data_IF_400111083982
#
_entry.id   IF_400111083982
#
_cell.length_a   1.000
_cell.length_b   1.000
_cell.length_c   1.000
_cell.angle_alpha   90.00
_cell.angle_beta   90.00
_cell.angle_gamma   90.00
#
_symmetry.space_group_name_H-M   'P 1'
#
loop_
_entity.id
_entity.type
_entity.pdbx_description
1 polymer ?
#
# COMPACT_ATOMS: atom_id res chain seq x y z
N UNK A 1 -35.53 -43.48 16.58
CA UNK A 1 -35.80 -42.60 15.44
C UNK A 1 -35.49 -41.65 15.26
N UNK A 2 -36.38 -40.44 16.48
CA UNK A 2 -35.84 -39.21 16.74
C UNK A 2 -35.24 -38.75 16.57
N UNK A 3 -34.34 -39.20 17.80
CA UNK A 3 -33.22 -38.66 18.70
C UNK A 3 -32.16 -38.80 17.47
N UNK A 4 -32.61 -39.64 16.36
CA UNK A 4 -31.30 -39.74 15.32
C UNK A 4 -30.97 -38.57 14.08
N UNK A 5 -32.45 -38.56 14.39
CA UNK A 5 -33.02 -37.60 13.01
C UNK A 5 -32.49 -35.57 13.54
N UNK A 6 -32.56 -35.52 14.48
CA UNK A 6 -32.03 -34.75 16.01
C UNK A 6 -30.71 -34.04 15.79
N UNK A 7 -29.74 -35.36 15.71
CA UNK A 7 -28.50 -35.39 15.65
C UNK A 7 -27.94 -34.90 14.50
N UNK A 8 -28.71 -35.47 13.58
CA UNK A 8 -28.28 -35.07 11.72
C UNK A 8 -28.83 -33.86 11.86
N UNK A 9 -29.69 -32.88 11.82
CA UNK A 9 -30.23 -31.98 11.96
C UNK A 9 -28.89 -30.89 12.53
N UNK A 10 -28.79 -31.23 13.37
CA UNK A 10 -27.86 -30.54 14.50
C UNK A 10 -26.47 -30.72 13.76
N UNK A 11 -25.77 -31.67 13.17
CA UNK A 11 -24.74 -31.26 12.29
C UNK A 11 -24.67 -30.87 10.98
N UNK A 12 -25.99 -30.85 10.65
CA UNK A 12 -26.11 -30.42 9.14
C UNK A 12 -26.17 -28.92 9.15
N UNK A 13 -26.51 -28.40 10.27
CA UNK A 13 -26.97 -26.79 10.18
C UNK A 13 -25.50 -26.14 10.12
N UNK A 14 -24.46 -26.66 10.96
CA UNK A 14 -23.14 -25.70 10.53
C UNK A 14 -22.57 -25.87 9.35
N UNK A 15 -22.63 -26.97 8.58
CA UNK A 15 -22.39 -27.69 7.30
C UNK A 15 -23.10 -26.43 6.65
N UNK A 16 -24.46 -26.38 6.56
CA UNK A 16 -25.36 -25.10 5.59
C UNK A 16 -24.85 -23.91 5.81
N UNK A 17 -24.62 -23.57 7.21
CA UNK A 17 -24.23 -22.27 7.61
C UNK A 17 -22.69 -21.98 6.89
N UNK A 18 -22.00 -23.45 6.78
CA UNK A 18 -20.06 -22.93 6.10
C UNK A 18 -20.75 -23.10 4.50
N UNK A 19 -21.49 -23.73 3.68
CA UNK A 19 -21.74 -23.51 2.46
C UNK A 19 -22.34 -22.65 2.40
N UNK A 20 -23.84 -22.01 2.48
CA UNK A 20 -23.79 -20.69 2.48
C UNK A 20 -23.33 -19.32 2.90
N UNK A 21 -21.91 -19.36 3.59
CA UNK A 21 -20.66 -18.59 3.86
C UNK A 21 -20.23 -18.68 2.66
N UNK A 22 -19.60 -19.65 2.05
CA UNK A 22 -18.74 -19.76 1.10
C UNK A 22 -19.36 -19.77 -0.72
N UNK A 23 -21.27 -19.77 -0.48
CA UNK A 23 -21.58 -19.21 -1.74
C UNK A 23 -21.59 -17.46 -1.42
N UNK A 24 -22.05 -17.27 -0.51
CA UNK A 24 -21.78 -15.58 -0.44
C UNK A 24 -21.15 -15.11 -0.43
N UNK A 25 -19.57 -15.69 0.15
CA UNK A 25 -17.91 -15.11 -0.20
C UNK A 25 -17.97 -14.79 -2.07
N UNK A 26 -18.24 -16.03 -2.50
CA UNK A 26 -18.03 -16.24 -3.89
C UNK A 26 -19.18 -15.53 -4.71
N UNK A 27 -20.39 -15.16 -4.63
CA UNK A 27 -21.12 -14.59 -5.10
C UNK A 27 -20.84 -12.83 -4.61
N UNK A 28 -20.04 -12.36 -3.31
CA UNK A 28 -19.73 -10.97 -3.40
C UNK A 28 -17.94 -10.72 -3.68
N UNK A 29 -17.53 -11.37 -4.06
CA UNK A 29 -16.32 -11.56 -4.66
C UNK A 29 -16.42 -10.70 -6.04
N UNK A 30 -15.61 -9.80 -5.78
CA UNK A 30 -16.26 -8.48 -7.45
C UNK A 30 -14.47 -8.19 -7.51
N UNK A 31 -13.63 -8.37 -8.74
CA UNK A 31 -12.34 -7.92 -8.86
C UNK A 31 -12.82 -7.00 -10.34
N UNK A 32 -12.12 -5.21 -9.93
CA UNK A 32 -11.99 -4.79 -11.82
C UNK A 32 -10.95 -5.35 -12.64
N UNK A 33 -12.19 -5.02 -13.89
CA UNK A 33 -10.70 -4.90 -14.88
C UNK A 33 -9.69 -4.52 -15.02
N UNK A 34 -8.82 -4.90 -15.64
CA UNK A 34 -7.08 -4.68 -15.89
C UNK A 34 -7.19 -3.70 -17.04
N UNK A 35 -6.50 -1.94 -16.78
CA UNK A 35 -6.62 -1.62 -17.69
C UNK A 35 -7.34 -0.06 -17.73
N UNK A 36 -7.74 -0.39 -16.17
CA UNK A 36 -9.24 0.57 -15.98
C UNK A 36 -8.33 2.39 -16.08
N UNK A 37 -9.32 3.20 -16.87
CA UNK A 37 -8.83 4.34 -16.99
C UNK A 37 -9.42 4.80 -15.24
N UNK A 38 -8.35 5.94 -14.80
CA UNK A 38 -9.03 6.55 -13.55
C UNK A 38 -9.52 7.94 -13.41
N UNK A 39 -10.52 8.33 -12.94
CA UNK A 39 -10.89 9.49 -12.76
C UNK A 39 -9.51 10.59 -12.30
N UNK A 40 -9.08 12.12 -12.92
CA UNK A 40 -9.03 12.89 -12.34
C UNK A 40 -9.38 14.08 -11.56
N UNK A 41 -9.47 13.80 -10.25
CA UNK A 41 -10.17 15.10 -9.71
C UNK A 41 -9.52 16.62 -10.01
N UNK A 42 -9.86 17.61 -10.06
CA UNK A 42 -9.46 18.69 -10.19
C UNK A 42 -8.90 19.23 -11.07
N UNK A 43 -7.91 18.56 -11.93
CA UNK A 43 -7.25 18.83 -13.27
C UNK A 43 -6.30 20.09 -13.36
N UNK A 44 -5.49 20.71 -12.39
CA UNK A 44 -5.17 21.89 -12.13
C UNK A 44 -3.42 21.92 -12.10
N UNK A 45 -2.80 22.51 -12.00
CA UNK A 45 -1.30 23.24 -12.20
C UNK A 45 -1.07 23.02 -13.01
N UNK A 46 0.44 23.10 -13.31
CA UNK A 46 1.01 23.14 -14.80
C UNK A 46 1.88 22.08 -14.90
N UNK A 47 2.76 21.20 -15.96
CA UNK A 47 3.55 20.64 -16.72
C UNK A 47 4.83 20.68 -15.39
N UNK A 48 5.34 19.75 -15.43
CA UNK A 48 6.39 19.42 -14.73
C UNK A 48 7.45 19.99 -15.40
N UNK A 49 8.45 20.42 -15.29
CA UNK A 49 9.88 21.02 -15.68
C UNK A 49 11.36 20.23 -15.58
N UNK A 50 11.86 20.14 -16.37
CA UNK A 50 13.14 19.81 -16.68
C UNK A 50 13.80 20.48 -15.57
N UNK A 51 14.81 20.03 -15.38
CA UNK A 51 16.41 20.48 -14.14
C UNK A 51 15.53 21.15 -12.99
N UNK A 52 14.29 20.95 -12.79
CA UNK A 52 13.35 21.72 -11.50
C UNK A 52 13.00 20.32 -10.30
N UNK A 53 13.23 20.86 -8.93
CA UNK A 53 13.17 19.76 -7.90
C UNK A 53 11.86 19.49 -7.44
N UNK A 54 11.63 18.09 -7.54
CA UNK A 54 10.57 18.01 -6.71
C UNK A 54 10.48 16.76 -5.50
N UNK A 55 9.94 16.78 -4.73
CA UNK A 55 9.42 15.89 -4.03
C UNK A 55 8.04 14.94 -3.34
N UNK A 56 8.59 13.57 -4.18
CA UNK A 56 7.45 12.51 -3.32
C UNK A 56 7.54 12.05 -2.19
N UNK A 57 6.37 12.15 -1.73
CA UNK A 57 6.12 11.44 -0.36
C UNK A 57 5.12 10.28 -0.65
N UNK A 58 5.67 8.58 0.01
CA UNK A 58 5.08 7.81 -0.34
C UNK A 58 4.47 7.57 1.19
N UNK A 59 3.43 7.06 1.55
CA UNK A 59 2.99 6.47 2.59
C UNK A 59 1.79 5.43 2.63
N UNK A 60 2.21 4.73 3.32
CA UNK A 60 0.98 3.60 3.67
C UNK A 60 0.47 3.64 4.77
N UNK A 61 -1.16 4.61 5.00
CA UNK A 61 -1.41 4.64 6.33
C UNK A 61 -2.07 3.76 7.08
N UNK A 62 -2.01 2.49 6.98
CA UNK A 62 -2.71 0.88 7.66
C UNK A 62 -3.88 1.51 7.71
N UNK A 63 -4.94 1.68 7.12
CA UNK A 63 -6.75 2.29 6.89
C UNK A 63 -6.35 2.94 8.51
N UNK A 64 -5.64 3.90 8.81
CA UNK A 64 -5.62 4.54 9.73
C UNK A 64 -5.51 4.50 11.23
N UNK A 65 -5.74 3.35 11.48
CA UNK A 65 -6.07 2.16 12.82
C UNK A 65 -4.39 1.77 13.43
N UNK A 66 -3.59 2.14 12.62
CA UNK A 66 -1.86 1.53 13.39
C UNK A 66 -1.31 2.75 14.50
N UNK A 67 -1.97 3.41 15.22
CA UNK A 67 -1.40 3.89 16.28
C UNK A 67 0.06 2.87 16.81
N UNK A 68 1.02 4.13 17.68
CA UNK A 68 1.95 3.28 18.24
C UNK A 68 1.86 1.88 19.24
N UNK A 69 0.51 2.28 19.59
CA UNK A 69 -0.13 1.29 20.49
C UNK A 69 -1.08 -0.01 20.00
N UNK A 70 -1.07 -0.09 19.13
CA UNK A 70 -2.05 -0.57 18.25
C UNK A 70 -1.17 -1.97 17.61
N UNK A 71 -2.08 -3.07 17.58
CA UNK A 71 -1.56 -4.90 17.25
C UNK A 71 -2.51 -5.04 16.32
N UNK A 72 -2.01 -5.81 15.33
CA UNK A 72 -3.39 -6.38 14.41
C UNK A 72 -3.14 -8.32 14.55
N UNK A 73 -4.49 -8.69 14.52
CA UNK A 73 -4.48 -10.13 14.80
C UNK A 73 -3.79 -10.87 13.74
N UNK A 74 -3.98 -10.44 12.65
CA UNK A 74 -3.63 -11.24 11.20
C UNK A 74 -1.77 -11.56 11.52
N UNK A 75 -1.39 -10.39 12.62
CA UNK A 75 0.26 -10.49 12.50
C UNK A 75 0.29 -11.04 14.38
N UNK A 76 -0.54 -11.18 14.33
CA UNK A 76 -0.44 -12.34 16.03
C UNK A 76 -0.91 -11.26 16.67
N UNK A 77 -1.71 -10.01 16.68
CA UNK A 77 -1.64 -9.14 17.95
C UNK A 77 -3.44 -9.65 18.03
N UNK A 78 -3.66 -8.35 18.57
CA UNK A 78 -5.52 -8.62 19.02
C UNK A 78 -6.41 -8.14 18.53
N UNK A 79 -6.32 -6.68 17.86
CA UNK A 79 -7.40 -5.83 17.53
C UNK A 79 -7.74 -6.43 15.66
N UNK A 80 -8.94 -6.22 15.39
CA UNK A 80 -9.27 -6.74 13.72
C UNK A 80 -9.66 -5.25 13.21
N UNK A 81 -10.19 -4.23 13.89
CA UNK A 81 -9.80 -2.83 13.14
C UNK A 81 -9.94 -1.61 14.10
N UNK A 82 -9.61 -0.46 13.43
CA UNK A 82 -9.44 0.81 14.63
C UNK A 82 -10.17 0.20 15.88
N UNK A 83 -9.86 1.11 16.74
CA UNK A 83 -10.24 1.22 17.99
C UNK A 83 -11.96 1.77 18.27
N UNK A 84 -11.81 2.89 17.50
CA UNK A 84 -13.37 3.73 17.70
C UNK A 84 -12.94 4.84 16.77
N UNK A 85 -14.09 5.22 16.32
CA UNK A 85 -13.95 6.81 14.83
C UNK A 85 -12.70 7.51 15.08
N UNK A 86 -12.94 7.41 16.60
CA UNK A 86 -11.97 8.80 16.98
C UNK A 86 -10.37 8.53 16.57
N UNK A 87 -10.00 7.21 17.37
CA UNK A 87 -8.65 7.04 16.75
C UNK A 87 -8.74 6.88 14.73
N UNK A 88 -9.30 6.59 14.36
CA UNK A 88 -9.19 6.98 13.34
C UNK A 88 -8.83 8.67 12.49
N UNK A 89 -9.91 9.18 12.69
CA UNK A 89 -9.93 10.94 12.73
C UNK A 89 -8.41 11.37 13.62
N UNK A 90 -8.24 10.53 14.60
CA UNK A 90 -6.94 11.10 14.96
C UNK A 90 -5.47 10.62 14.08
N UNK A 91 -5.40 9.84 14.10
CA UNK A 91 -4.28 9.03 12.88
C UNK A 91 -4.62 9.92 11.58
N UNK A 92 -5.73 10.04 11.16
CA UNK A 92 -5.55 11.01 10.11
C UNK A 92 -5.08 12.54 10.05
N UNK A 93 -5.53 12.74 11.23
CA UNK A 93 -4.94 14.22 11.31
C UNK A 93 -3.51 14.26 11.20
N UNK A 94 -2.83 13.39 12.08
CA UNK A 94 -1.32 12.94 12.17
C UNK A 94 -0.70 12.38 11.19
N UNK A 95 -1.36 11.74 10.15
CA UNK A 95 -1.13 11.72 8.94
C UNK A 95 -1.12 12.85 8.05
N UNK A 96 -2.18 13.85 7.74
CA UNK A 96 -1.93 15.20 7.68
C UNK A 96 -0.82 15.93 7.64
N UNK A 97 -0.63 16.01 9.53
CA UNK A 97 0.18 17.00 9.75
C UNK A 97 1.76 16.62 9.21
N UNK A 98 2.05 15.42 9.32
CA UNK A 98 3.77 14.70 8.33
C UNK A 98 3.35 15.17 7.17
N UNK A 99 2.23 15.05 6.13
CA UNK A 99 2.09 15.54 4.99
C UNK A 99 2.56 17.36 4.62
N UNK A 100 1.57 17.89 5.69
CA UNK A 100 2.08 19.41 5.64
C UNK A 100 3.10 19.94 5.96
N UNK A 101 4.39 19.23 6.91
CA UNK A 101 5.52 19.47 7.10
C UNK A 101 6.35 19.26 6.32
N UNK A 102 6.05 17.92 5.54
CA UNK A 102 6.97 17.78 4.22
C UNK A 102 6.87 18.54 2.81
N UNK A 103 5.37 18.91 2.92
CA UNK A 103 4.74 20.14 1.72
C UNK A 103 5.40 19.03 0.31
N UNK A 104 4.99 17.56 0.34
CA UNK A 104 5.38 17.13 -1.17
C UNK A 104 4.66 17.53 -2.79
N UNK A 105 5.46 17.76 -3.73
CA UNK A 105 4.98 18.05 -4.93
C UNK A 105 4.00 16.83 -6.10
N UNK A 106 4.22 15.31 -4.84
CA UNK A 106 3.67 14.22 -5.09
C UNK A 106 3.89 13.77 -3.93
N UNK A 107 2.07 12.73 -3.56
CA UNK A 107 2.03 12.13 -2.68
C UNK A 107 1.30 10.44 -2.97
N UNK A 108 1.80 9.63 -2.60
CA UNK A 108 1.38 8.05 -2.52
C UNK A 108 0.70 8.02 -1.41
N UNK A 109 -0.53 6.90 -1.28
CA UNK A 109 -0.97 6.72 -0.04
C UNK A 109 -1.08 5.40 -0.48
N UNK A 110 -1.15 4.19 0.20
CA UNK A 110 -1.60 2.96 0.75
C UNK A 110 -2.64 2.49 1.21
N UNK A 111 -3.19 1.83 1.55
CA UNK A 111 -4.02 1.07 2.26
C UNK A 111 -5.39 2.41 3.22
N UNK A 112 -5.77 3.37 2.13
CA UNK A 112 -6.65 4.16 2.19
C UNK A 112 -8.07 3.46 1.83
N UNK A 113 -9.17 3.33 2.79
CA UNK A 113 -10.49 2.83 3.14
C UNK A 113 -11.17 3.98 2.47
N UNK A 114 -12.40 3.41 1.76
CA UNK A 114 -13.16 4.46 1.45
C UNK A 114 -14.60 4.04 2.26
N UNK A 115 -14.92 2.49 2.54
CA UNK A 115 -15.97 1.89 3.39
C UNK A 115 -15.87 0.70 3.54
N UNK A 116 -15.14 0.79 4.81
CA UNK A 116 -15.11 -0.24 5.34
C UNK A 116 -15.26 -0.33 6.83
N UNK A 117 -15.73 -2.10 7.55
CA UNK A 117 -16.25 -1.99 8.57
C UNK A 117 -14.84 -1.65 10.24
N UNK A 118 -13.35 -2.12 9.30
CA UNK A 118 -12.49 -2.02 9.74
C UNK A 118 -12.38 -0.21 10.20
N UNK A 119 -12.34 0.67 9.88
CA UNK A 119 -12.48 1.72 10.08
C UNK A 119 -13.89 2.63 10.07
N UNK A 120 -14.51 2.20 10.63
CA UNK A 120 -15.92 2.25 11.40
C UNK A 120 -16.27 3.16 10.06
N UNK A 121 -16.69 2.62 8.93
CA UNK A 121 -17.19 3.42 7.70
C UNK A 121 -16.84 4.99 7.15
N UNK A 122 -15.94 5.08 7.89
CA UNK A 122 -15.39 6.31 7.43
C UNK A 122 -14.50 6.55 6.02
N UNK A 123 -14.75 7.44 4.94
CA UNK A 123 -14.47 7.75 3.76
C UNK A 123 -12.93 8.73 4.12
N UNK A 124 -11.75 7.19 4.11
CA UNK A 124 -10.34 8.31 4.75
C UNK A 124 -10.10 9.02 3.54
N UNK A 125 -10.23 8.74 1.99
CA UNK A 125 -10.13 9.38 0.81
C UNK A 125 -10.40 10.87 1.38
N UNK A 126 -11.77 10.72 1.56
CA UNK A 126 -12.03 12.17 1.53
C UNK A 126 -11.54 13.33 2.78
N UNK A 127 -11.62 12.45 4.20
CA UNK A 127 -10.90 12.75 5.36
C UNK A 127 -8.99 12.80 4.98
N UNK A 128 -8.31 12.80 4.25
CA UNK A 128 -7.37 12.71 4.12
C UNK A 128 -6.70 13.85 2.68
N UNK A 129 -7.75 13.67 2.08
CA UNK A 129 -7.28 15.00 0.75
C UNK A 129 -8.59 16.03 1.00
N UNK A 130 -9.46 16.01 1.54
CA UNK A 130 -10.24 17.14 1.35
C UNK A 130 -9.73 18.33 2.05
N UNK A 131 -8.75 18.72 2.52
CA UNK A 131 -7.48 19.70 3.30
C UNK A 131 -6.61 20.19 2.13
N UNK A 132 -6.73 19.00 0.73
CA UNK A 132 -5.80 19.06 0.06
C UNK A 132 -6.10 19.54 -1.10
N UNK A 133 -6.86 20.60 -1.33
CA UNK A 133 -7.14 21.03 -2.54
C UNK A 133 -6.59 21.86 -3.88
N UNK A 134 -5.25 21.95 -2.92
CA UNK A 134 -4.53 22.19 -4.32
C UNK A 134 -3.64 20.75 -5.53
N UNK A 135 -4.34 19.85 -4.81
CA UNK A 135 -3.38 18.42 -5.83
C UNK A 135 -4.44 18.12 -6.32
N UNK A 136 -3.93 17.70 -7.31
CA UNK A 136 -5.17 16.64 -8.17
C UNK A 136 -4.81 14.83 -7.94
N UNK A 137 -6.14 14.53 -7.58
CA UNK A 137 -6.40 13.48 -6.85
C UNK A 137 -6.72 12.49 -7.93
N UNK A 138 -5.73 10.90 -8.08
CA UNK A 138 -6.54 9.87 -8.49
C UNK A 138 -6.62 8.84 -7.18
N UNK A 139 -7.83 7.75 -7.44
CA UNK A 139 -8.05 6.82 -6.15
C UNK A 139 -7.75 5.60 -7.18
N UNK A 140 -7.30 4.80 -7.04
CA UNK A 140 -7.00 3.30 -7.41
C UNK A 140 -7.43 2.24 -6.41
N UNK A 141 -8.73 1.74 -6.87
CA UNK A 141 -9.35 0.52 -5.90
C UNK A 141 -8.55 -0.59 -5.80
N UNK A 142 -8.27 -1.06 -4.71
CA UNK A 142 -7.36 -2.46 -4.58
C UNK A 142 -7.77 -3.61 -3.85
N UNK A 143 -8.77 -3.01 -3.30
CA UNK A 143 -9.49 -4.15 -2.15
C UNK A 143 -11.18 -3.88 -2.31
N UNK A 144 -12.06 -4.80 -2.22
CA UNK A 144 -13.42 -5.42 -2.16
C UNK A 144 -13.32 -6.66 -1.57
N UNK A 145 -13.32 -6.42 -0.02
CA UNK A 145 -13.78 -7.90 0.21
C UNK A 145 -15.47 -7.86 0.28
N UNK A 146 -15.35 -9.43 0.41
CA UNK A 146 -17.12 -9.91 1.40
C UNK A 146 -16.82 -9.84 2.75
N UNK A 147 -18.08 -9.99 3.75
CA UNK A 147 -18.05 -9.98 5.06
C UNK A 147 -17.40 -11.10 5.69
N UNK A 148 -15.92 -10.37 6.34
CA UNK A 148 -15.11 -11.42 6.76
C UNK A 148 -15.66 -11.72 8.43
N UNK A 149 -16.01 -12.86 8.73
CA UNK A 149 -16.92 -13.00 10.47
C UNK A 149 -15.64 -12.80 11.05
N UNK A 150 -14.27 -13.26 11.13
CA UNK A 150 -13.67 -13.66 11.95
C UNK A 150 -12.35 -12.41 12.21
N UNK A 151 -12.32 -11.97 13.43
CA UNK A 151 -12.59 -12.67 14.71
C UNK A 151 -13.97 -12.91 15.16
N UNK A 152 -14.71 -13.63 15.42
CA UNK A 152 -16.20 -14.20 15.91
C UNK A 152 -16.37 -12.66 16.86
N UNK A 153 -15.57 -12.64 17.81
CA UNK A 153 -16.25 -11.35 19.02
C UNK A 153 -15.63 -10.09 18.51
N UNK A 154 -15.05 -10.04 17.19
CA UNK A 154 -14.79 -8.30 16.76
C UNK A 154 -14.52 -8.74 15.14
N UNK A 155 -15.62 -8.79 13.96
CA UNK A 155 -15.43 -9.50 12.71
C UNK A 155 -14.61 -8.36 12.30
N UNK A 156 -13.67 -8.32 11.15
CA UNK A 156 -12.75 -7.42 10.45
C UNK A 156 -14.07 -6.69 9.01
N UNK A 157 -14.54 -7.72 8.75
CA UNK A 157 -16.28 -7.02 8.46
C UNK A 157 -16.05 -6.99 6.71
N UNK A 158 -16.62 -6.26 5.99
CA UNK A 158 -16.79 -5.88 4.50
C UNK A 158 -15.33 -4.96 4.09
N UNK A 159 -14.85 -4.59 3.40
CA UNK A 159 -13.76 -3.30 3.18
C UNK A 159 -13.92 -2.84 1.71
N UNK A 160 -13.50 -1.66 1.62
CA UNK A 160 -13.18 -1.25 0.46
C UNK A 160 -12.36 -0.35 0.54
N UNK A 161 -11.43 -0.56 -0.24
CA UNK A 161 -10.17 0.75 -0.29
C UNK A 161 -9.39 0.17 -1.34
N UNK A 162 -8.14 0.83 -1.24
CA UNK A 162 -7.56 1.46 -2.80
C UNK A 162 -6.17 2.46 -2.41
N UNK A 163 -5.33 2.47 -3.55
CA UNK A 163 -4.25 3.62 -3.19
C UNK A 163 -4.79 5.27 -3.86
N UNK A 164 -4.27 5.55 -3.29
CA UNK A 164 -4.52 7.22 -3.44
C UNK A 164 -3.27 7.92 -3.88
N UNK A 165 -2.69 8.77 -5.12
CA UNK A 165 -2.22 9.54 -5.54
C UNK A 165 -2.08 11.12 -5.66
N UNK A 166 -1.75 11.91 -5.35
CA UNK A 166 -1.74 13.14 -5.34
C UNK A 166 -0.60 13.76 -6.00
N UNK A 167 -1.19 14.89 -6.75
CA UNK A 167 -0.32 15.91 -7.97
C UNK A 167 -0.37 17.02 -7.54
N UNK A 168 0.41 17.57 -6.88
CA UNK A 168 0.67 19.51 -7.46
C UNK A 168 0.60 19.63 -9.25
N UNK A 169 1.30 18.86 -10.12
CA UNK A 169 1.27 19.56 -11.27
C UNK A 169 -0.07 18.12 -12.10
N UNK A 170 -0.34 19.20 -13.12
CA UNK A 170 -1.43 18.79 -13.54
C UNK A 170 -1.23 17.36 -14.47
N UNK A 171 -1.72 16.08 -14.27
CA UNK A 171 -2.49 15.27 -14.64
C UNK A 171 -2.91 14.77 -15.96
N UNK A 172 -2.78 14.35 -17.03
CA UNK A 172 -3.40 14.33 -17.79
C UNK A 172 -4.23 12.60 -18.06
N UNK A 173 -3.55 11.93 -17.53
CA UNK A 173 -4.76 10.86 -17.77
C UNK A 173 -3.89 9.75 -16.47
N UNK A 174 -4.99 8.83 -15.55
CA UNK A 174 -4.13 7.90 -14.64
C UNK A 174 -4.94 6.11 -15.62
N UNK A 175 -4.16 5.14 -14.68
CA UNK A 175 -4.69 4.25 -15.33
C UNK A 175 -4.77 3.32 -13.82
N UNK A 176 -5.86 1.81 -14.22
CA UNK A 176 -5.49 1.08 -12.71
C UNK A 176 -5.10 0.15 -13.46
N UNK A 177 -3.71 -0.76 -13.08
CA UNK A 177 -3.49 -1.97 -13.81
C UNK A 177 -3.34 -3.30 -12.59
N UNK A 178 -4.28 -4.18 -12.70
CA UNK A 178 -4.62 -5.61 -11.98
C UNK A 178 -3.31 -6.07 -12.04
N UNK A 179 -2.87 -6.30 -10.57
CA UNK A 179 -1.57 -7.57 -10.61
C UNK A 179 -2.37 -8.84 -10.45
N UNK A 180 -1.24 -10.09 -10.82
CA UNK A 180 -1.47 -11.28 -10.64
C UNK A 180 -2.20 -11.65 -9.19
N UNK A 181 -2.98 -12.40 -8.68
CA UNK A 181 -2.91 -12.90 -6.84
C UNK A 181 -3.48 -14.37 -7.35
N UNK A 182 -3.56 -14.49 -5.70
CA UNK A 182 -4.11 -15.91 -5.65
C UNK A 182 -5.39 -16.35 -5.98
N UNK A 183 -5.63 -17.38 -6.73
CA UNK A 183 -6.82 -18.03 -7.04
C UNK A 183 -7.73 -18.75 -5.89
N UNK A 184 -6.79 -19.53 -5.12
CA UNK A 184 -7.62 -20.24 -3.95
C UNK A 184 -8.59 -19.96 -3.54
N UNK A 185 -8.66 -20.33 -2.42
CA UNK A 185 -9.31 -19.77 -1.33
C UNK A 185 -9.07 -18.43 -0.18
N UNK A 186 -7.56 -18.20 -0.41
CA UNK A 186 -7.20 -17.10 0.45
C UNK A 186 -7.49 -15.55 -0.73
N UNK A 187 -7.88 -15.70 -1.49
CA UNK A 187 -8.67 -14.92 -2.38
C UNK A 187 -9.31 -13.59 -2.04
N UNK A 188 -10.09 -14.47 -0.55
CA UNK A 188 -10.86 -13.25 0.06
C UNK A 188 -10.46 -13.14 0.98
N UNK A 189 -9.31 -13.31 1.07
CA UNK A 189 -8.36 -12.43 2.75
C UNK A 189 -7.20 -11.92 1.94
N UNK A 190 -6.76 -11.96 0.75
CA UNK A 190 -5.68 -10.92 -0.14
C UNK A 190 -7.10 -9.85 -0.82
N UNK A 191 -5.34 -8.67 -0.68
CA UNK A 191 -6.59 -7.52 -1.92
C UNK A 191 -6.33 -8.22 -3.35
N UNK A 192 -7.04 -7.23 -3.73
CA UNK A 192 -7.39 -7.36 -4.88
C UNK A 192 -6.30 -6.53 -6.15
N UNK A 193 -4.47 -6.39 -5.58
CA UNK A 193 -3.56 -5.59 -5.58
C UNK A 193 -3.72 -5.32 -7.34
N UNK A 194 -3.32 -3.89 -7.30
CA UNK A 194 -3.14 -3.01 -8.28
C UNK A 194 -1.80 -2.14 -8.37
N UNK A 195 -1.51 -1.53 -9.67
CA UNK A 195 -0.29 -0.40 -9.31
C UNK A 195 -1.43 0.60 -10.13
N UNK A 196 -1.39 2.09 -9.90
CA UNK A 196 -1.97 3.01 -10.70
C UNK A 196 -0.82 3.50 -11.14
N UNK A 197 -0.94 4.45 -12.79
CA UNK A 197 -0.22 4.44 -13.07
C UNK A 197 -0.58 5.86 -13.79
N UNK A 198 -0.35 7.55 -13.43
CA UNK A 198 -0.43 8.79 -13.28
C UNK A 198 0.61 9.27 -14.35
N UNK A 199 -0.03 9.80 -15.52
CA UNK A 199 0.38 10.41 -16.15
C UNK A 199 0.76 12.08 -16.33
N UNK A 200 2.00 12.70 -15.63
CA UNK A 200 2.14 13.87 -15.52
C UNK A 200 2.97 14.79 -16.97
N UNK A 201 2.93 15.27 -18.08
CA UNK A 201 3.31 16.18 -19.14
C UNK A 201 4.27 16.81 -18.76
N UNK A 202 5.24 16.81 -19.37
CA UNK A 202 6.35 17.87 -19.01
C UNK A 202 6.53 18.53 -20.42
N UNK A 203 7.32 19.92 -19.71
CA UNK A 203 7.31 20.98 -20.47
C UNK A 203 8.13 20.26 -21.98
N UNK A 204 9.03 19.51 -21.65
CA UNK A 204 10.07 18.82 -23.09
C UNK A 204 9.68 18.16 -24.19
N UNK A 205 7.86 18.13 -24.23
CA UNK A 205 7.17 16.74 -24.79
C UNK A 205 7.45 15.91 -24.09
N UNK A 206 8.08 15.24 -23.23
CA UNK A 206 7.96 13.86 -22.38
C UNK A 206 6.66 13.49 -21.55
N UNK A 207 6.68 12.94 -20.82
CA UNK A 207 5.93 12.70 -19.49
C UNK A 207 6.64 11.78 -18.50
N UNK A 208 6.11 12.55 -17.16
CA UNK A 208 6.35 11.84 -16.27
C UNK A 208 5.59 10.76 -15.57
N UNK A 209 5.77 9.86 -15.46
CA UNK A 209 5.02 8.16 -15.46
C UNK A 209 5.10 7.78 -14.09
N UNK A 210 3.83 8.06 -13.05
CA UNK A 210 3.94 7.88 -11.66
C UNK A 210 3.49 6.40 -11.12
N UNK A 211 4.01 5.86 -10.72
CA UNK A 211 3.67 4.34 -10.26
C UNK A 211 3.35 4.50 -8.84
N UNK A 212 2.39 4.26 -8.36
CA UNK A 212 1.83 3.97 -6.70
C UNK A 212 1.76 2.44 -6.87
N UNK A 213 2.12 1.44 -5.92
CA UNK A 213 2.11 0.24 -5.56
C UNK A 213 1.97 -0.11 -4.11
N UNK A 214 1.50 -1.01 -3.91
CA UNK A 214 1.31 -1.87 -2.96
C UNK A 214 1.06 -3.29 -3.32
N UNK A 215 2.45 -4.43 -3.27
CA UNK A 215 2.13 -5.33 -3.72
C UNK A 215 2.11 -6.57 -2.16
N UNK A 216 1.54 -7.83 -2.82
CA UNK A 216 1.39 -8.87 -1.99
C UNK A 216 2.69 -9.24 -1.01
N UNK A 217 2.23 -8.88 0.03
CA UNK A 217 3.01 -9.49 1.69
C UNK A 217 3.11 -11.03 1.65
N UNK A 218 1.30 -11.45 1.46
CA UNK A 218 1.33 -13.11 1.82
C UNK A 218 1.18 -13.70 1.00
N UNK A 219 2.33 -14.63 0.00
CA UNK A 219 1.78 -15.71 -0.95
C UNK A 219 2.61 -17.08 -0.52
N UNK A 220 1.70 -17.87 -0.72
CA UNK A 220 2.19 -19.27 -0.38
C UNK A 220 3.25 -19.48 -0.59
N UNK A 221 3.98 -19.58 -1.89
CA UNK A 221 5.60 -19.80 -2.36
C UNK A 221 6.28 -18.97 -2.82
N UNK A 222 5.92 -17.17 -2.55
CA UNK A 222 6.40 -16.24 -3.20
C UNK A 222 6.36 -15.79 -4.66
N UNK A 223 5.47 -16.59 -5.83
CA UNK A 223 5.44 -17.27 -7.57
C UNK A 223 4.72 -15.46 -7.39
N UNK A 224 3.67 -15.47 -7.04
CA UNK A 224 2.57 -14.46 -7.18
C UNK A 224 3.42 -12.53 -7.18
N UNK A 225 3.97 -12.85 -5.46
CA UNK A 225 4.62 -11.62 -5.05
C UNK A 225 5.69 -10.99 -6.54
N UNK A 226 6.34 -12.14 -6.81
CA UNK A 226 7.32 -11.70 -8.29
C UNK A 226 7.12 -12.01 -9.67
N UNK A 227 5.53 -12.49 -9.55
CA UNK A 227 4.62 -11.57 -11.04
C UNK A 227 4.24 -10.93 -10.74
N UNK A 228 4.18 -10.20 -9.79
CA UNK A 228 3.21 -8.80 -9.29
C UNK A 228 4.71 -8.11 -9.83
N UNK A 229 5.87 -8.04 -9.37
CA UNK A 229 7.37 -7.44 -9.57
C UNK A 229 7.45 -7.40 -11.11
N UNK A 230 7.62 -8.41 -11.63
CA UNK A 230 7.65 -8.44 -13.12
C UNK A 230 6.86 -8.04 -13.85
N UNK A 231 5.88 -7.75 -13.61
CA UNK A 231 4.84 -7.50 -14.32
C UNK A 231 5.07 -5.76 -14.51
N UNK A 232 4.93 -5.20 -13.44
CA UNK A 232 5.50 -3.64 -12.67
C UNK A 232 6.97 -3.69 -13.38
N UNK A 233 7.74 -4.45 -13.81
CA UNK A 233 9.01 -3.67 -14.24
C UNK A 233 8.77 -3.70 -15.34
N UNK A 234 7.89 -4.43 -16.20
CA UNK A 234 8.02 -4.39 -18.14
C UNK A 234 7.37 -2.89 -18.45
N UNK A 235 5.84 -3.06 -17.38
CA UNK A 235 5.46 -1.71 -17.86
C UNK A 235 6.49 -0.53 -17.82
N UNK A 236 7.64 -0.23 -16.17
CA UNK A 236 8.52 0.14 -16.11
C UNK A 236 9.18 0.72 -17.60
N UNK A 237 9.80 -0.79 -17.78
CA UNK A 237 10.81 -0.30 -18.69
C UNK A 237 10.61 0.07 -20.01
N UNK A 238 9.10 -0.37 -20.69
CA UNK A 238 8.27 0.02 -21.82
C UNK A 238 8.15 1.97 -21.89
N UNK A 239 7.75 2.25 -20.83
CA UNK A 239 7.82 3.53 -20.64
C UNK A 239 9.03 4.52 -20.65
N UNK A 240 9.78 3.69 -19.83
CA UNK A 240 11.57 4.18 -20.04
C UNK A 240 12.07 4.31 -20.95
N UNK A 241 11.90 3.29 -22.24
CA UNK A 241 12.06 2.79 -23.42
C UNK A 241 11.45 3.84 -24.39
N UNK A 242 10.60 4.24 -24.47
CA UNK A 242 9.54 5.53 -24.89
C UNK A 242 10.21 6.56 -24.58
N UNK A 243 11.10 6.85 -24.13
CA UNK A 243 11.61 8.19 -23.22
C UNK A 243 11.06 9.08 -22.69
N UNK A 244 9.85 8.37 -21.79
CA UNK A 244 9.34 8.91 -20.69
C UNK A 244 10.75 9.06 -19.22
N UNK A 245 10.11 9.90 -18.51
CA UNK A 245 10.70 9.56 -16.78
C UNK A 245 9.85 8.71 -16.09
N UNK A 246 10.67 7.95 -15.11
CA UNK A 246 9.60 7.21 -14.83
C UNK A 246 9.99 6.76 -13.24
N UNK A 247 9.13 7.06 -12.12
CA UNK A 247 9.33 6.94 -10.69
C UNK A 247 8.31 5.75 -10.48
N UNK A 248 8.54 4.87 -9.87
CA UNK A 248 7.13 4.19 -9.27
C UNK A 248 7.63 3.89 -7.95
N UNK A 249 6.64 4.38 -6.64
CA UNK A 249 6.78 4.28 -4.77
C UNK A 249 5.78 3.71 -4.85
N UNK A 250 5.91 3.11 -3.06
CA UNK A 250 4.93 2.82 -2.09
C UNK A 250 5.76 1.55 -1.55
N UNK A 251 4.53 0.49 -1.06
CA UNK A 251 4.76 -0.44 -0.23
C UNK A 251 5.29 -1.42 -1.35
N UNK A 252 6.18 -2.01 -0.90
CA UNK A 252 6.85 -3.31 -1.87
C UNK A 252 6.75 -4.90 -1.40
N UNK A 253 6.34 -4.67 0.02
CA UNK A 253 6.57 -5.87 0.83
C UNK A 253 7.68 -6.69 0.84
N UNK A 254 8.66 -5.65 0.89
CA UNK A 254 10.25 -6.78 0.37
C UNK A 254 11.52 -6.24 1.27
N UNK A 255 12.06 -6.49 2.15
CA UNK A 255 12.96 -6.13 2.09
C UNK A 255 14.10 -5.08 1.65
N UNK A 256 13.88 -4.47 1.37
CA UNK A 256 14.18 -3.35 0.14
C UNK A 256 15.64 -2.78 0.38
N UNK A 257 16.27 -3.09 2.06
CA UNK A 257 17.86 -3.47 2.15
C UNK A 257 18.87 -4.62 1.70
N UNK A 258 17.42 -5.61 1.83
CA UNK A 258 18.00 -6.98 1.98
C UNK A 258 18.26 -7.69 3.16
N UNK A 259 18.64 -6.58 4.00
CA UNK A 259 19.26 -7.46 5.77
C UNK A 259 19.26 -6.36 6.66
N UNK A 260 17.94 -6.05 6.83
CA UNK A 260 17.02 -4.72 7.33
C UNK A 260 17.34 -5.28 8.78
N UNK A 261 17.34 -6.67 9.33
CA UNK A 261 17.99 -7.44 10.78
C UNK A 261 18.63 -7.05 11.38
N UNK A 262 20.15 -7.20 10.41
CA UNK A 262 21.22 -6.91 10.92
C UNK A 262 21.44 -5.13 10.94
N UNK A 263 20.87 -4.57 9.76
CA UNK A 263 21.05 -3.00 9.97
C UNK A 263 20.27 -2.47 11.06
N UNK A 264 19.25 -2.58 11.75
CA UNK A 264 18.44 -2.52 12.46
C UNK A 264 18.39 -2.95 14.16
N UNK A 265 19.10 -4.51 14.01
CA UNK A 265 19.71 -4.62 15.18
C UNK A 265 18.44 -5.67 15.60
N UNK A 266 17.63 -6.08 15.32
CA UNK A 266 16.50 -6.67 15.13
C UNK A 266 16.43 -8.24 14.34
N UNK A 267 15.69 -9.40 15.07
CA UNK A 267 15.96 -10.66 14.49
C UNK A 267 14.57 -10.75 13.85
N UNK A 268 15.15 -11.28 12.40
CA UNK A 268 13.75 -11.48 11.61
C UNK A 268 13.63 -12.58 11.02
N UNK A 269 14.20 -13.59 11.35
CA UNK A 269 14.05 -15.06 11.04
C UNK A 269 12.37 -15.90 10.94
N UNK A 270 12.09 -15.42 12.03
CA UNK A 270 10.21 -15.49 12.35
C UNK A 270 9.18 -15.14 11.23
N UNK A 271 9.91 -14.23 10.16
CA UNK A 271 9.02 -13.08 9.79
C UNK A 271 9.14 -13.31 8.36
N UNK A 272 8.85 -15.02 7.93
CA UNK A 272 8.77 -15.37 6.36
C UNK A 272 8.25 -14.55 5.32
N UNK A 273 7.68 -13.19 5.40
CA UNK A 273 7.05 -12.05 4.76
C UNK A 273 7.91 -11.26 4.06
N UNK A 274 8.75 -11.30 4.64
CA UNK A 274 10.03 -10.10 4.92
C UNK A 274 11.30 -10.39 4.15
N UNK A 275 10.66 -10.96 3.00
CA UNK A 275 11.90 -11.49 1.82
C UNK A 275 12.73 -10.86 1.10
N UNK A 276 14.00 -10.55 1.23
CA UNK A 276 14.56 -9.64 0.74
C UNK A 276 14.37 -9.12 -0.73
N UNK A 277 14.56 -7.99 -1.60
CA UNK A 277 14.00 -7.62 -2.99
C UNK A 277 14.54 -8.11 -3.89
N UNK A 278 14.26 -8.98 -4.78
CA UNK A 278 14.95 -9.40 -6.30
C UNK A 278 15.43 -8.62 -7.16
N UNK A 279 16.94 -7.78 -6.33
CA UNK A 279 17.68 -7.03 -7.50
C UNK A 279 17.92 -6.98 -8.91
N UNK A 280 18.59 -8.45 -9.07
CA UNK A 280 18.29 -8.99 -10.06
C UNK A 280 17.08 -9.38 -11.19
N UNK A 281 16.17 -9.01 -11.05
CA UNK A 281 14.75 -8.54 -11.93
C UNK A 281 14.42 -7.36 -12.20
N UNK A 282 15.48 -6.05 -11.53
CA UNK A 282 15.65 -5.16 -12.15
C UNK A 282 16.07 -4.62 -13.66
N UNK A 283 15.39 -4.28 -14.54
CA UNK A 283 15.14 -3.93 -15.68
C UNK A 283 16.80 -2.79 -16.03
N UNK A 284 17.90 -3.12 -16.77
CA UNK A 284 18.83 -1.66 -16.93
C UNK A 284 17.61 -0.81 -17.02
N UNK A 285 18.20 0.51 -16.86
CA UNK A 285 18.17 1.73 -16.69
C UNK A 285 16.54 1.95 -15.97
N UNK A 286 16.90 1.03 -15.19
CA UNK A 286 16.03 1.39 -14.14
C UNK A 286 16.50 0.74 -12.70
N UNK A 287 16.36 2.12 -10.97
CA UNK A 287 17.61 1.10 -10.19
C UNK A 287 16.21 1.40 -8.88
N UNK A 288 16.73 0.68 -7.80
CA UNK A 288 15.99 0.91 -6.99
C UNK A 288 16.68 1.63 -5.99
N UNK A 289 15.90 2.13 -4.86
CA UNK A 289 16.38 3.38 -4.30
C UNK A 289 15.25 3.08 -3.28
N UNK A 290 15.98 2.51 -2.37
CA UNK A 290 15.47 2.15 -0.82
C UNK A 290 16.79 3.29 -0.36
N UNK A 291 15.15 3.91 1.15
CA UNK A 291 15.95 5.03 1.69
C UNK A 291 16.52 4.48 2.77
N UNK A 292 17.68 5.07 3.34
CA UNK A 292 18.91 4.71 4.51
C UNK A 292 19.85 5.57 4.55
N UNK A 293 19.28 6.39 5.92
CA UNK A 293 20.56 7.03 6.58
C UNK A 293 21.43 5.96 7.17
N UNK A 294 22.74 5.62 7.10
CA UNK A 294 23.91 4.96 7.52
C UNK A 294 24.17 5.09 8.81
N UNK A 295 24.07 6.47 9.30
CA UNK A 295 23.98 7.54 10.52
C UNK A 295 23.41 6.65 11.54
N UNK A 296 22.31 7.41 10.80
CA UNK A 296 20.96 7.43 11.39
C UNK A 296 19.50 6.04 10.94
N UNK A 297 20.04 4.95 10.97
CA UNK A 297 19.18 4.20 9.93
C UNK A 297 17.75 4.25 10.67
N UNK A 298 16.83 4.61 10.07
CA UNK A 298 15.48 4.92 10.86
C UNK A 298 14.51 3.78 9.56
N UNK A 299 13.72 2.74 10.67
CA UNK A 299 12.97 2.13 9.58
C UNK A 299 11.67 2.53 9.09
N UNK A 300 11.04 2.18 7.62
CA UNK A 300 9.91 2.45 7.13
C UNK A 300 8.77 1.47 7.86
N UNK A 301 9.11 0.17 8.19
CA UNK A 301 8.07 -0.75 8.28
C UNK A 301 7.64 -1.20 9.89
N UNK A 302 7.18 -1.92 10.65
CA UNK A 302 7.16 -2.14 11.47
C UNK A 302 6.18 -3.37 11.97
N UNK A 303 6.33 -4.50 12.47
CA UNK A 303 5.34 -5.98 12.63
C UNK A 303 4.50 -5.25 13.57
N UNK A 304 2.94 -5.87 13.16
CA UNK A 304 1.99 -5.22 14.40
C UNK A 304 1.51 -6.47 14.88
N UNK A 305 2.36 -7.35 15.35
CA UNK A 305 2.21 -8.22 16.61
C UNK A 305 2.04 -7.98 18.01
N UNK A 306 2.19 -6.52 18.11
CA UNK A 306 2.69 -6.30 19.68
C UNK A 306 2.41 -4.51 19.90
N UNK A 307 2.37 -3.44 20.55
CA UNK A 307 2.51 -2.53 20.30
C UNK A 307 3.94 -2.34 20.19
N UNK A 308 4.08 -0.90 19.25
CA UNK A 308 5.35 -0.75 19.41
C UNK A 308 6.72 -0.41 20.27
N UNK A 309 7.67 -0.96 20.37
CA UNK A 309 8.51 -0.92 21.30
C UNK A 309 10.33 -0.74 20.56
N UNK A 310 10.76 0.25 20.58
CA UNK A 310 11.55 0.35 19.84
C UNK A 310 13.17 -0.57 20.41
N UNK A 311 12.96 -1.04 21.39
CA UNK A 311 13.89 -2.25 21.74
C UNK A 311 14.05 -3.11 21.44
N UNK A 312 12.64 -3.98 20.74
CA UNK A 312 11.97 -5.09 21.05
C UNK A 312 11.16 -5.20 19.57
N UNK A 313 10.43 -4.53 19.22
CA UNK A 313 9.60 -4.81 17.94
C UNK A 313 10.20 -5.09 16.45
N UNK A 314 10.09 -5.99 15.76
CA UNK A 314 10.87 -6.32 15.36
C UNK A 314 10.73 -4.86 13.49
N UNK A 315 11.34 -4.58 13.07
CA UNK A 315 11.67 -3.57 11.98
C UNK A 315 12.19 -4.13 10.47
N UNK A 316 11.88 -2.96 9.55
CA UNK A 316 12.36 -3.21 7.61
C UNK A 316 12.24 -1.92 7.39
N UNK A 317 12.61 -2.06 5.99
CA UNK A 317 12.58 -0.98 5.00
C UNK A 317 11.79 -2.10 3.72
N UNK A 318 10.51 -1.60 4.06
CA UNK A 318 9.96 -2.42 2.83
C UNK A 318 9.43 -0.84 1.56
N UNK A 319 9.29 0.01 2.18
CA UNK A 319 8.75 1.16 1.25
C UNK A 319 9.87 1.97 0.96
N UNK A 320 9.74 2.45 -0.65
CA UNK A 320 11.32 2.76 -1.38
C UNK A 320 10.54 3.42 -2.50
N UNK A 321 11.43 3.73 -3.44
CA UNK A 321 10.84 3.62 -5.13
C UNK A 321 12.23 2.89 -5.67
N UNK A 322 11.72 2.96 -7.06
CA UNK A 322 12.07 2.32 -8.17
C UNK A 322 12.07 3.91 -9.71
N UNK A 323 13.52 4.05 -9.70
CA UNK A 323 13.62 5.40 -10.69
C UNK A 323 14.71 4.83 -11.97
N UNK A 324 13.79 5.46 -13.24
CA UNK A 324 14.49 5.23 -14.22
C UNK A 324 15.87 6.16 -14.59
N UNK A 325 17.17 5.89 -15.29
CA UNK A 325 18.44 6.88 -15.36
C UNK A 325 18.34 8.16 -15.81
N UNK A 326 17.02 8.49 -16.58
CA UNK A 326 16.80 10.15 -16.97
C UNK A 326 15.87 10.96 -15.76
N UNK A 327 16.08 10.32 -14.45
CA UNK A 327 15.81 11.11 -13.25
C UNK A 327 16.72 10.51 -11.96
N UNK A 328 17.19 12.51 -12.22
CA UNK A 328 18.31 12.22 -11.17
C UNK A 328 17.74 12.47 -9.63
N UNK A 329 18.25 11.25 -8.89
CA UNK A 329 18.12 11.29 -7.11
C UNK A 329 18.74 11.91 -6.55
N UNK A 330 18.44 13.46 -5.80
CA UNK A 330 18.95 13.90 -5.33
C UNK A 330 18.90 14.10 -3.63
N UNK A 331 18.00 13.01 -3.29
CA UNK A 331 17.82 12.68 -2.19
C UNK A 331 17.25 11.27 -1.69
N UNK A 332 17.25 10.39 -0.41
CA UNK A 332 15.97 9.32 -0.19
C UNK A 332 15.87 9.36 1.57
N UNK A 333 15.14 9.38 2.19
CA UNK A 333 15.18 8.94 3.38
C UNK A 333 13.51 8.51 4.12
N UNK A 334 13.63 7.91 5.00
CA UNK A 334 12.34 7.56 6.14
C UNK A 334 12.21 8.97 6.59
N UNK A 335 10.93 9.35 7.07
CA UNK A 335 10.40 10.64 7.62
C UNK A 335 9.93 9.91 8.89
N UNK A 336 10.90 10.22 10.38
CA UNK A 336 10.47 9.40 11.34
C UNK A 336 9.41 10.00 11.90
N UNK A 337 8.05 9.48 12.04
CA UNK A 337 7.32 9.30 12.77
C UNK A 337 6.31 8.85 14.34
N UNK A 338 7.52 7.77 14.50
CA UNK A 338 7.68 7.42 15.87
C UNK A 338 6.74 5.95 15.64
N UNK A 339 6.32 5.42 14.48
CA UNK A 339 4.89 4.78 14.32
C UNK A 339 3.79 5.32 14.81
N UNK A 340 3.52 6.93 15.09
CA UNK A 340 2.29 7.33 15.60
C UNK A 340 1.16 7.32 15.24
N UNK A 341 1.18 7.04 13.86
CA UNK A 341 -0.09 7.34 12.85
C UNK A 341 -0.60 6.08 11.88
N UNK A 342 0.48 5.21 11.79
CA UNK A 342 0.46 3.74 10.78
C UNK A 342 1.81 3.14 11.61
N UNK A 343 1.66 1.99 10.88
CA UNK A 343 2.86 0.93 11.42
C UNK A 343 3.94 1.10 10.62
N UNK A 344 3.61 1.59 8.93
CA UNK A 344 4.91 2.47 8.18
C UNK A 344 5.26 4.10 8.44
N UNK A 345 6.29 3.89 9.05
CA UNK A 345 7.24 5.67 8.39
C UNK A 345 6.64 6.05 7.17
N UNK A 346 6.20 7.29 6.94
CA UNK A 346 6.70 7.77 5.02
C UNK A 346 7.88 7.91 4.61
N UNK A 347 8.06 7.54 3.43
CA UNK A 347 9.34 7.62 2.75
C UNK A 347 9.52 9.11 1.96
N UNK A 348 10.51 9.50 1.77
CA UNK A 348 10.70 10.87 0.58
C UNK A 348 12.00 10.60 0.13
N UNK A 349 11.28 10.66 -1.46
CA UNK A 349 12.19 10.95 -2.33
C UNK A 349 12.87 12.46 -3.00
N UNK A 350 13.69 12.94 -2.94
CA UNK A 350 14.06 14.21 -3.65
C UNK A 350 14.58 13.97 -4.87
N UNK A 351 13.93 14.67 -5.94
CA UNK A 351 14.70 14.14 -7.62
C UNK A 351 14.19 15.43 -8.31
N UNK A 352 15.09 15.34 -9.89
CA UNK A 352 15.16 16.07 -10.86
C UNK A 352 14.52 15.38 -12.11
N UNK A 353 14.03 15.96 -13.22
CA UNK A 353 14.11 15.38 -14.87
C UNK A 353 15.11 15.51 -15.44
N UNK A 354 15.73 14.70 -15.77
CA UNK A 354 17.11 15.22 -16.68
C UNK A 354 16.93 15.02 -18.46
#
# INVERSE_FOLDING_TARGET
MKKRIWLGALLAIPVLAVLGYVGYAEAAYYRLEDRLALDVDHQQGDQAQPDTEYTLLSYNVGFLAYSADYSFFMDGGEESRARDPRAVETNGQGVLETVREVSPDYLFMQEVDVDATRSWHIDEVELLTGELADYNRIFAQNYDSPYLFWPLTEPHGASRSGIVTLSRCRVESALRRSLPVETGFSKFLDLDRCYSVSRVPVSNGRELCLYNVHLSAYTTDGSIATEQLAMLLEDMEEEYRSGNYVICGGDFNKDLLGNSGSIFGVSGEAYTWAQPFPEELVPEGISLTAPLDEEHPIPSCRNADKAYDPETSFVLTVDGFLVSDNVEVTGAQVVDTGFAWSDHNPVKLVFRLT
#
